data_IF_800642810422
#
_entry.id   IF_800642810422
#
_cell.length_a   1.000
_cell.length_b   1.000
_cell.length_c   1.000
_cell.angle_alpha   90.00
_cell.angle_beta   90.00
_cell.angle_gamma   90.00
#
_symmetry.space_group_name_H-M   'P 1'
#
loop_
_entity.id
_entity.type
_entity.pdbx_description
1 polymer ?
#
# COMPACT_ATOMS: atom_id res chain seq x y z
N UNK A 1 14.62 14.01 -3.16
CA UNK A 1 14.79 12.48 -2.37
C UNK A 1 15.16 12.82 -0.78
N UNK A 2 14.15 13.44 -0.35
CA UNK A 2 15.05 13.73 1.31
C UNK A 2 13.70 13.88 2.59
N UNK A 3 12.25 14.15 2.28
CA UNK A 3 11.49 14.09 2.95
C UNK A 3 11.03 12.67 4.31
N UNK A 4 11.53 11.43 3.99
CA UNK A 4 11.06 10.70 4.49
C UNK A 4 12.12 9.75 4.69
N UNK A 5 13.78 10.08 4.11
CA UNK A 5 14.43 8.45 4.32
C UNK A 5 14.38 7.31 4.34
N UNK A 6 12.84 7.25 3.87
CA UNK A 6 12.22 5.49 3.24
C UNK A 6 13.15 5.29 2.02
N UNK A 7 13.94 4.42 1.53
CA UNK A 7 14.27 4.03 0.32
C UNK A 7 13.26 2.93 0.14
N UNK A 8 12.09 3.21 -0.38
CA UNK A 8 10.73 2.37 -1.35
C UNK A 8 11.64 2.04 -2.53
N UNK A 9 11.87 0.67 -2.60
CA UNK A 9 12.63 0.00 -3.48
C UNK A 9 11.18 -0.58 -4.31
N UNK A 10 11.14 0.27 -6.01
CA UNK A 10 9.87 -0.72 -6.15
C UNK A 10 10.33 -2.27 -6.63
N UNK A 11 9.15 -3.11 -5.88
CA UNK A 11 9.17 -4.81 -5.99
C UNK A 11 8.79 -4.89 -7.38
N UNK A 12 9.08 -5.95 -8.06
CA UNK A 12 8.46 -7.01 -9.51
C UNK A 12 6.99 -6.24 -9.21
N UNK A 13 6.13 -6.73 -10.09
CA UNK A 13 4.63 -6.39 -10.28
C UNK A 13 3.79 -7.63 -10.08
N UNK A 14 3.49 -7.46 -8.70
CA UNK A 14 2.48 -8.05 -8.09
C UNK A 14 1.54 -9.17 -8.63
N UNK A 15 1.51 -9.86 -9.26
CA UNK A 15 0.20 -10.81 -9.80
C UNK A 15 -0.73 -11.66 -9.31
N UNK A 16 -1.95 -11.11 -8.35
CA UNK A 16 -3.16 -11.79 -7.86
C UNK A 16 -3.94 -12.37 -9.10
N UNK A 17 -3.53 -13.84 -8.60
CA UNK A 17 -4.97 -14.51 -9.67
C UNK A 17 -6.18 -14.57 -8.60
N UNK A 18 -7.02 -13.74 -8.90
CA UNK A 18 -8.14 -13.91 -7.95
C UNK A 18 -9.47 -14.94 -9.13
N UNK A 19 -9.26 -15.83 -8.20
CA UNK A 19 -10.59 -17.38 -9.53
C UNK A 19 -11.49 -16.49 -9.93
N UNK A 20 -12.10 -15.79 -9.76
CA UNK A 20 -13.39 -15.31 -10.29
C UNK A 20 -13.13 -13.71 -11.24
N UNK A 21 -12.11 -13.00 -10.99
CA UNK A 21 -11.71 -12.41 -11.62
C UNK A 21 -10.73 -11.63 -12.35
N UNK A 22 -9.80 -12.87 -12.78
CA UNK A 22 -8.78 -12.92 -13.77
C UNK A 22 -7.67 -12.27 -13.12
N UNK A 23 -6.31 -12.23 -13.67
CA UNK A 23 -4.82 -11.77 -13.34
C UNK A 23 -4.83 -10.31 -12.89
N UNK A 24 -4.74 -9.87 -11.81
CA UNK A 24 -4.58 -8.18 -11.25
C UNK A 24 -2.85 -8.20 -11.23
N UNK A 25 -2.31 -7.57 -11.82
CA UNK A 25 -1.08 -7.12 -11.10
C UNK A 25 -0.91 -5.67 -10.76
N UNK A 26 -0.36 -5.59 -9.64
CA UNK A 26 -0.17 -4.30 -8.57
C UNK A 26 1.17 -4.53 -8.24
N UNK A 27 1.46 -2.96 -9.06
CA UNK A 27 3.03 -2.46 -8.42
C UNK A 27 2.88 -2.59 -7.25
N UNK A 28 4.14 -2.56 -6.38
CA UNK A 28 4.69 -2.63 -4.53
C UNK A 28 5.54 -2.16 -4.65
N UNK A 29 6.05 -1.18 -3.43
CA UNK A 29 7.15 -1.00 -3.32
C UNK A 29 7.52 -1.64 -2.07
N UNK A 30 8.47 -1.94 -1.67
CA UNK A 30 8.96 -2.65 -0.22
C UNK A 30 10.26 -1.57 0.09
N UNK A 31 9.87 -1.73 1.46
CA UNK A 31 11.71 -1.44 2.21
C UNK A 31 11.52 -2.02 3.46
N UNK A 32 12.62 -3.10 3.96
CA UNK A 32 12.66 -3.51 5.04
C UNK A 32 14.25 -2.95 5.40
N UNK A 33 14.44 -3.04 7.05
CA UNK A 33 15.07 -2.88 7.64
C UNK A 33 14.93 -3.86 8.29
N UNK A 34 16.15 -4.04 9.28
CA UNK A 34 16.20 -4.65 10.22
C UNK A 34 14.99 -5.44 11.69
N UNK A 35 14.34 -4.25 11.95
CA UNK A 35 13.41 -4.10 12.80
C UNK A 35 11.99 -3.98 12.15
N UNK A 36 11.66 -3.34 10.90
CA UNK A 36 11.07 -2.80 10.15
C UNK A 36 11.28 -3.13 8.95
N UNK A 37 8.99 -3.21 8.07
CA UNK A 37 9.20 -3.47 7.17
C UNK A 37 7.74 -2.65 6.75
N UNK A 38 8.48 -2.33 5.46
CA UNK A 38 7.23 -1.32 4.98
C UNK A 38 6.57 -1.49 3.49
N UNK A 39 5.65 -1.80 3.27
CA UNK A 39 4.83 -2.61 1.73
C UNK A 39 3.61 -1.47 1.08
N UNK A 40 4.46 -0.33 0.20
CA UNK A 40 3.46 0.55 -0.31
C UNK A 40 3.06 -0.06 -1.75
N UNK A 41 1.58 -0.31 -1.66
CA UNK A 41 0.92 -0.99 -2.51
C UNK A 41 0.12 -0.21 -3.28
N UNK A 42 0.16 0.21 -4.86
CA UNK A 42 -0.23 0.58 -5.39
C UNK A 42 -2.08 0.04 -5.35
N UNK A 43 -2.52 1.06 -5.43
CA UNK A 43 -4.47 0.69 -5.00
C UNK A 43 -4.40 0.02 -6.48
N UNK A 44 -4.63 0.72 -7.84
CA UNK A 44 -4.88 0.92 -8.93
C UNK A 44 -3.60 -0.57 -9.82
N UNK A 45 -4.39 -1.54 -10.72
CA UNK A 45 -3.82 -2.38 -11.21
C UNK A 45 -2.88 -2.05 -12.26
N UNK A 46 -1.78 -2.71 -12.30
CA UNK A 46 -1.42 -2.17 -13.73
C UNK A 46 -1.79 -2.45 -15.03
N UNK A 47 -2.25 -3.91 -14.88
CA UNK A 47 -2.67 -4.78 -16.10
C UNK A 47 -4.15 -4.56 -16.26
N UNK A 48 -4.14 -4.04 -17.59
CA UNK A 48 -5.67 -4.43 -18.08
C UNK A 48 -5.89 -5.02 -17.71
N UNK A 49 -7.09 -5.56 -16.85
CA UNK A 49 -7.86 -6.44 -16.56
C UNK A 49 -9.32 -6.70 -16.82
N UNK A 50 -10.35 -7.59 -17.27
CA UNK A 50 -11.56 -7.62 -18.13
C UNK A 50 -12.98 -6.92 -16.54
N UNK A 51 -12.36 -6.54 -15.50
CA UNK A 51 -12.97 -5.88 -14.63
C UNK A 51 -12.67 -4.34 -14.92
N UNK A 52 -14.05 -3.34 -14.71
CA UNK A 52 -13.99 -1.83 -15.44
C UNK A 52 -13.07 -1.05 -14.38
N UNK A 53 -12.93 -1.84 -13.25
CA UNK A 53 -11.62 -1.31 -12.11
C UNK A 53 -11.26 -1.56 -11.26
N UNK A 54 -10.31 -2.83 -11.69
CA UNK A 54 -9.05 -3.15 -10.86
C UNK A 54 -8.72 -2.72 -9.47
N UNK A 55 -9.36 -2.38 -8.75
CA UNK A 55 -8.39 -1.93 -7.37
C UNK A 55 -7.89 -2.77 -6.48
N UNK A 56 -7.10 -2.98 -5.80
CA UNK A 56 -6.23 -3.77 -4.75
C UNK A 56 -7.79 -3.49 -3.58
N UNK A 57 -8.46 -2.36 -2.96
CA UNK A 57 -9.59 -2.37 -2.59
C UNK A 57 -10.30 -1.33 -2.81
N UNK A 58 -11.39 -1.69 -3.32
CA UNK A 58 -12.60 -0.84 -4.16
C UNK A 58 -13.01 -0.18 -3.09
N UNK A 59 -13.05 -0.74 -1.91
CA UNK A 59 -14.06 0.56 -0.71
C UNK A 59 -13.10 1.75 -0.53
N UNK A 60 -11.09 1.92 -0.60
CA UNK A 60 -10.69 2.65 -0.47
C UNK A 60 -10.28 3.20 -1.67
N UNK A 61 -10.97 3.32 -2.70
CA UNK A 61 -10.60 3.70 -4.52
C UNK A 61 -10.39 5.18 -4.45
N UNK A 62 -10.64 6.05 -3.08
CA UNK A 62 -10.41 7.16 -3.01
C UNK A 62 -8.74 7.60 -2.95
N UNK A 63 -7.89 6.53 -2.72
CA UNK A 63 -6.58 6.36 -2.69
C UNK A 63 -6.28 5.60 -3.49
N UNK A 64 -4.92 6.23 -3.87
CA UNK A 64 -4.51 6.10 -4.93
C UNK A 64 -3.43 4.66 -4.50
N UNK A 65 -2.75 5.09 -3.38
CA UNK A 65 -1.30 4.34 -2.74
C UNK A 65 -1.92 3.87 -1.31
N UNK A 66 -1.72 2.31 -1.05
CA UNK A 66 -2.04 1.78 0.71
C UNK A 66 -0.51 1.69 0.91
N UNK A 67 -0.06 1.55 2.42
CA UNK A 67 1.14 1.68 3.11
C UNK A 67 1.17 0.89 4.22
N UNK A 68 1.25 -0.31 4.01
CA UNK A 68 1.59 -1.38 5.02
C UNK A 68 2.35 -1.54 5.88
N UNK A 69 2.49 -1.19 7.61
CA UNK A 69 3.86 -1.04 8.22
C UNK A 69 3.91 -2.46 8.78
N UNK A 70 4.81 -3.18 8.68
CA UNK A 70 5.19 -4.79 9.64
C UNK A 70 6.42 -4.56 10.82
N UNK A 71 6.44 -4.33 11.74
CA UNK A 71 7.12 -4.37 12.34
C UNK A 71 7.65 -2.78 12.57
N UNK A 72 8.50 -2.80 13.93
CA UNK A 72 8.88 -1.31 14.35
C UNK A 72 7.75 -0.26 15.16
N UNK A 73 7.92 -1.23 16.95
CA UNK A 73 6.45 -0.80 17.17
C UNK A 73 7.21 0.55 18.10
N UNK A 74 8.28 1.42 18.04
CA UNK A 74 8.70 2.81 18.17
C UNK A 74 9.08 3.66 17.25
N UNK A 75 9.54 3.91 16.45
CA UNK A 75 9.75 4.92 15.55
C UNK A 75 8.95 5.20 14.70
N UNK A 76 8.08 4.39 14.20
CA UNK A 76 7.53 4.12 12.72
C UNK A 76 6.42 3.75 12.82
N UNK A 77 5.58 3.24 13.91
CA UNK A 77 4.53 2.74 14.27
C UNK A 77 3.55 3.94 14.44
N UNK A 78 2.19 4.16 13.52
CA UNK A 78 1.33 4.71 13.42
C UNK A 78 1.36 6.33 13.15
N UNK A 79 0.91 7.43 14.12
CA UNK A 79 0.96 8.64 14.07
C UNK A 79 1.92 9.16 13.83
N UNK A 80 3.41 8.98 14.22
CA UNK A 80 4.83 9.47 13.55
C UNK A 80 5.33 9.68 11.97
N UNK A 81 4.64 8.32 11.46
CA UNK A 81 4.80 7.93 9.85
C UNK A 81 3.91 8.92 9.30
N UNK A 82 2.00 8.73 10.06
CA UNK A 82 1.07 9.51 9.87
C UNK A 82 1.67 11.14 9.18
N UNK A 83 2.29 11.26 10.58
CA UNK A 83 2.83 13.20 10.78
C UNK A 83 3.93 12.89 9.25
N UNK A 84 5.11 12.58 9.44
CA UNK A 84 5.66 12.50 8.17
C UNK A 84 5.47 12.46 7.08
N UNK A 85 4.34 11.61 6.57
CA UNK A 85 3.81 11.94 5.55
C UNK A 85 2.65 12.29 4.93
N UNK A 86 2.09 13.14 6.17
CA UNK A 86 1.60 14.67 5.66
C UNK A 86 1.93 15.47 5.90
N UNK A 87 3.40 15.38 6.26
CA UNK A 87 4.49 16.67 6.45
C UNK A 87 5.09 16.84 4.50
N UNK A 88 4.37 15.55 3.96
CA UNK A 88 5.34 16.16 2.33
C UNK A 88 4.27 16.82 1.68
N UNK A 89 4.97 17.95 0.58
CA UNK A 89 3.97 18.10 -0.11
C UNK A 89 3.19 17.49 -1.22
N UNK A 90 3.85 16.54 -1.28
CA UNK A 90 3.42 15.69 -2.35
C UNK A 90 2.17 14.60 -1.96
N UNK A 91 1.97 14.50 -0.40
CA UNK A 91 0.85 13.69 -0.08
C UNK A 91 -0.32 14.64 0.43
N UNK A 92 -1.27 14.79 -0.34
CA UNK A 92 -2.48 15.51 -0.47
C UNK A 92 -3.33 14.99 0.88
N UNK A 93 -3.24 13.76 1.16
CA UNK A 93 -4.24 13.03 1.98
C UNK A 93 -3.27 11.52 2.66
N UNK A 94 -3.15 11.27 4.04
CA UNK A 94 -2.69 10.46 4.43
C UNK A 94 -3.80 10.11 5.63
N UNK A 95 -4.36 8.69 5.74
CA UNK A 95 -5.04 8.22 7.05
C UNK A 95 -4.39 6.87 6.88
N UNK A 96 -4.85 6.41 8.62
CA UNK A 96 -4.51 4.89 9.16
C UNK A 96 -6.29 4.29 8.78
N UNK A 97 -5.81 3.08 8.64
CA UNK A 97 -7.54 2.39 8.62
C UNK A 97 -7.14 0.73 8.66
N UNK A 98 -7.77 0.33 9.56
CA UNK A 98 -7.82 -1.09 10.27
C UNK A 98 -8.35 -1.85 8.84
N UNK A 99 -6.91 -2.94 9.05
CA UNK A 99 -7.11 -3.30 7.54
C UNK A 99 -8.23 -4.87 7.99
N UNK A 100 -8.86 -4.79 8.67
CA UNK A 100 -10.05 -5.57 9.24
C UNK A 100 -11.51 -4.83 8.82
N UNK A 101 -11.22 -3.19 8.47
CA UNK A 101 -12.70 -2.84 8.09
C UNK A 101 -12.86 -3.45 6.55
N UNK A 102 -11.88 -3.43 6.03
CA UNK A 102 -11.65 -3.62 4.48
C UNK A 102 -12.37 -4.85 4.10
N UNK A 103 -12.94 -4.79 3.40
CA UNK A 103 -14.24 -5.68 2.65
C UNK A 103 -13.58 -6.68 2.02
N UNK A 104 -12.27 -6.00 1.46
CA UNK A 104 -10.70 -7.11 0.51
C UNK A 104 -9.96 -7.23 1.26
N UNK A 105 -9.69 -7.24 2.72
CA UNK A 105 -8.66 -8.16 3.45
C UNK A 105 -7.92 -8.80 2.87
N UNK A 106 -8.62 -9.72 2.23
CA UNK A 106 -8.05 -10.91 1.87
C UNK A 106 -6.58 -10.68 0.94
N UNK A 107 -6.91 -9.60 0.38
CA UNK A 107 -5.84 -8.87 -0.90
C UNK A 107 -4.94 -8.13 -0.17
N UNK A 108 -5.09 -8.01 0.85
CA UNK A 108 -3.85 -7.26 1.61
C UNK A 108 -3.41 -8.17 3.26
N UNK A 109 -4.01 -9.29 3.07
CA UNK A 109 -3.14 -10.68 4.28
C UNK A 109 -2.36 -11.41 3.14
N UNK A 110 -1.25 -11.13 3.39
CA UNK A 110 0.03 -11.87 2.76
C UNK A 110 0.51 -12.11 3.24
#
# INVERSE_FOLDING_TARGET
NNGLRLRLVRQPDFVLNLVQQGPLAFSYYLYTRETLTLRLFRNRAVLPSALVKPFLAPDIREYDYLLQVQGGADELAGTELLDRLTALPTVQYASEFDPYELKYKENLIF
#
